data_IF_218054311168
#
_entry.id   IF_218054311168
#
_cell.length_a   1.000
_cell.length_b   1.000
_cell.length_c   1.000
_cell.angle_alpha   90.00
_cell.angle_beta   90.00
_cell.angle_gamma   90.00
#
_symmetry.space_group_name_H-M   'P 1'
#
loop_
_entity.id
_entity.type
_entity.pdbx_description
1 polymer ?
#
# COMPACT_ATOMS: atom_id res chain seq x y z
N UNK A 1 2.05 -2.01 -7.10
CA UNK A 1 2.41 -3.27 -7.15
C UNK A 1 3.37 -3.28 -5.77
N UNK A 2 3.53 -3.63 -4.45
CA UNK A 2 4.49 -2.31 -3.91
C UNK A 2 5.93 -2.81 -3.03
N UNK A 3 5.56 -4.06 -2.55
CA UNK A 3 6.37 -4.72 -1.62
C UNK A 3 6.82 -6.20 -2.21
N UNK A 4 8.04 -6.25 -2.03
CA UNK A 4 9.57 -7.79 -1.83
C UNK A 4 10.24 -7.52 -1.36
N UNK A 5 11.23 -8.29 -0.73
CA UNK A 5 12.31 -8.63 -0.38
C UNK A 5 13.66 -7.91 -1.15
N UNK A 6 14.03 -7.59 -0.93
CA UNK A 6 15.34 -7.15 -1.69
C UNK A 6 16.68 -7.72 -1.45
N UNK A 7 16.86 -8.80 -0.23
CA UNK A 7 17.26 -9.49 -0.35
C UNK A 7 17.12 -11.17 -0.86
N UNK A 8 16.10 -11.26 -1.60
CA UNK A 8 15.44 -12.49 -2.29
C UNK A 8 14.90 -12.93 -1.62
N UNK A 9 14.98 -13.26 -0.24
CA UNK A 9 13.99 -13.65 0.55
C UNK A 9 12.47 -14.12 0.28
N UNK A 10 12.32 -15.42 1.09
CA UNK A 10 10.62 -15.37 0.71
C UNK A 10 9.36 -15.19 1.86
N UNK A 11 8.24 -14.58 1.60
CA UNK A 11 7.63 -14.40 2.66
C UNK A 11 5.47 -14.48 2.52
N UNK A 12 5.33 -14.51 2.87
CA UNK A 12 3.90 -14.00 2.96
C UNK A 12 3.23 -13.42 1.50
N UNK A 13 2.40 -13.67 0.85
CA UNK A 13 1.87 -13.01 -0.57
C UNK A 13 3.09 -12.40 -1.53
N UNK A 14 3.99 -13.16 -1.44
CA UNK A 14 4.81 -12.64 -2.42
C UNK A 14 4.93 -12.60 -4.05
N UNK A 15 3.85 -12.16 -4.35
CA UNK A 15 3.26 -12.05 -5.70
C UNK A 15 3.57 -10.83 -6.54
N UNK A 16 4.19 -10.05 -6.09
CA UNK A 16 4.64 -8.70 -6.99
C UNK A 16 5.85 -8.71 -7.37
N UNK A 17 6.43 -9.72 -8.60
CA UNK A 17 7.61 -9.32 -8.98
C UNK A 17 8.34 -7.80 -9.06
N UNK A 18 7.32 -6.99 -9.82
CA UNK A 18 7.43 -6.01 -10.70
C UNK A 18 7.73 -4.93 -9.61
N UNK A 19 7.87 -5.02 -8.31
CA UNK A 19 7.96 -4.39 -7.12
C UNK A 19 9.16 -3.09 -6.79
N UNK A 20 10.39 -3.93 -6.80
CA UNK A 20 11.36 -3.65 -6.76
C UNK A 20 11.78 -2.74 -8.04
N UNK A 21 11.85 -2.79 -9.25
CA UNK A 21 11.70 -2.43 -10.43
C UNK A 21 10.86 -0.98 -10.24
N UNK A 22 9.51 -1.11 -9.66
CA UNK A 22 8.87 0.48 -9.96
C UNK A 22 9.09 1.08 -9.03
N UNK A 23 9.17 0.82 -7.49
CA UNK A 23 10.34 1.77 -6.48
C UNK A 23 11.66 2.34 -7.13
N UNK A 24 12.08 1.43 -7.53
CA UNK A 24 13.54 1.68 -8.38
C UNK A 24 13.74 3.10 -9.27
N UNK A 25 12.80 3.09 -10.53
CA UNK A 25 12.49 3.78 -11.55
C UNK A 25 12.16 5.10 -10.83
N UNK A 26 11.30 5.17 -10.05
CA UNK A 26 10.47 6.26 -9.47
C UNK A 26 11.78 7.15 -8.09
N UNK A 27 12.32 6.21 -7.76
CA UNK A 27 14.12 7.08 -6.72
C UNK A 27 14.72 7.48 -7.99
N UNK A 28 15.32 6.51 -8.91
CA UNK A 28 16.23 7.01 -10.13
C UNK A 28 15.72 8.45 -10.70
N UNK A 29 14.37 8.62 -10.63
CA UNK A 29 13.86 10.03 -11.32
C UNK A 29 13.20 11.05 -10.64
N UNK A 30 13.61 10.77 -9.30
CA UNK A 30 12.83 11.41 -8.47
C UNK A 30 12.92 12.83 -8.26
N UNK A 31 13.71 13.34 -8.97
CA UNK A 31 14.13 14.99 -8.86
C UNK A 31 13.28 15.25 -10.29
N UNK A 32 12.61 14.63 -11.07
CA UNK A 32 11.81 14.60 -11.88
C UNK A 32 10.21 14.34 -11.82
N UNK A 33 10.03 14.36 -10.48
CA UNK A 33 8.37 13.93 -10.10
C UNK A 33 8.44 14.42 -8.80
N UNK A 34 7.23 15.14 -8.96
CA UNK A 34 6.45 16.16 -7.96
C UNK A 34 5.80 15.81 -6.67
N UNK A 35 5.04 14.94 -6.95
CA UNK A 35 4.13 13.99 -6.47
C UNK A 35 4.11 12.09 -6.99
N UNK A 36 3.39 11.68 -6.23
CA UNK A 36 3.04 9.99 -6.53
C UNK A 36 1.86 9.95 -6.12
N UNK A 37 1.24 8.99 -6.71
CA UNK A 37 -0.25 8.24 -6.71
C UNK A 37 -0.34 7.02 -6.92
N UNK A 38 -0.94 6.26 -5.38
CA UNK A 38 -0.84 4.96 -5.47
C UNK A 38 -2.13 4.47 -5.38
N UNK A 39 -2.76 4.00 -6.68
CA UNK A 39 -4.48 3.89 -7.10
C UNK A 39 -5.19 2.91 -5.99
N UNK A 40 -4.27 2.14 -4.75
CA UNK A 40 -4.66 1.26 -4.32
C UNK A 40 -3.92 0.03 -4.12
N UNK A 41 -4.08 -1.19 -3.07
CA UNK A 41 -3.46 -2.35 -3.58
C UNK A 41 -2.19 -1.89 -3.32
N UNK A 42 -2.18 -1.92 -2.15
CA UNK A 42 -0.42 -0.83 -1.41
C UNK A 42 0.13 -1.86 -1.52
N UNK A 43 0.25 -2.78 0.06
CA UNK A 43 1.34 -3.67 0.21
C UNK A 43 1.31 -4.94 0.33
N UNK A 44 -0.77 -5.22 -0.14
CA UNK A 44 -0.82 -6.99 -0.56
C UNK A 44 -0.72 -7.77 1.38
N UNK A 45 -0.38 -6.74 2.41
CA UNK A 45 0.12 -7.42 3.85
C UNK A 45 -1.02 -8.71 4.25
N UNK A 46 -2.73 -8.08 3.58
CA UNK A 46 -3.40 -9.36 3.52
C UNK A 46 -3.53 -10.08 5.11
N UNK A 47 -3.36 -9.14 6.19
CA UNK A 47 -3.36 -9.79 8.02
C UNK A 47 -2.21 -10.09 7.81
N UNK A 48 -0.76 -10.10 6.98
CA UNK A 48 0.31 -10.37 7.68
C UNK A 48 1.03 -9.17 8.07
N UNK A 49 0.61 -8.25 8.98
CA UNK A 49 0.63 -6.94 9.35
C UNK A 49 2.01 -6.44 8.94
N UNK A 50 3.24 -7.42 9.87
CA UNK A 50 4.30 -6.96 9.50
C UNK A 50 4.71 -6.39 8.36
N UNK A 51 4.42 -6.48 6.79
CA UNK A 51 4.55 -6.09 5.68
C UNK A 51 4.00 -4.46 5.60
N UNK A 52 3.47 -4.20 6.41
CA UNK A 52 3.05 -2.27 6.17
C UNK A 52 4.32 -1.82 6.56
N UNK A 53 5.35 -2.27 7.73
CA UNK A 53 6.31 -1.86 7.89
C UNK A 53 7.54 -1.78 7.30
N UNK A 54 7.48 -2.99 6.43
CA UNK A 54 8.15 -3.16 5.57
C UNK A 54 8.15 -2.06 4.34
N UNK A 55 6.54 -2.25 4.12
CA UNK A 55 6.50 -1.65 2.94
C UNK A 55 6.64 0.07 2.95
N UNK A 56 6.54 0.82 3.91
CA UNK A 56 6.66 2.29 4.41
C UNK A 56 8.46 2.22 4.66
N UNK A 57 9.01 1.25 5.11
CA UNK A 57 10.47 1.39 4.98
C UNK A 57 11.00 1.35 3.32
N UNK A 58 10.50 0.25 2.61
CA UNK A 58 10.77 0.40 0.78
C UNK A 58 10.48 1.63 0.06
N UNK A 59 9.41 2.22 0.58
CA UNK A 59 9.08 3.88 0.16
C UNK A 59 9.67 5.08 0.50
N UNK A 60 10.04 4.86 1.92
CA UNK A 60 10.81 6.00 2.70
C UNK A 60 11.73 6.58 1.51
N UNK A 61 12.37 6.81 1.00
CA UNK A 61 13.20 7.48 -0.27
C UNK A 61 12.16 8.48 -1.06
N UNK A 62 11.14 7.91 -1.33
CA UNK A 62 10.00 8.32 -2.13
C UNK A 62 9.11 9.23 -1.24
N UNK A 63 8.57 8.76 0.24
CA UNK A 63 7.45 9.50 0.58
C UNK A 63 7.80 10.46 1.73
N UNK A 64 9.30 10.35 1.95
CA UNK A 64 10.05 11.43 2.58
C UNK A 64 10.36 13.08 1.97
N UNK A 65 10.19 12.75 0.67
CA UNK A 65 10.63 14.03 -0.29
C UNK A 65 9.42 14.36 -0.98
N UNK A 66 8.84 13.77 -1.37
CA UNK A 66 7.86 14.14 -2.12
C UNK A 66 6.33 13.53 -1.60
N UNK A 67 5.16 14.21 -1.84
CA UNK A 67 3.99 14.05 -1.60
C UNK A 67 3.46 12.76 -2.00
N UNK A 68 3.27 11.40 -1.27
CA UNK A 68 3.07 10.46 -1.73
C UNK A 68 1.04 9.97 -1.38
N UNK A 69 0.38 10.18 -2.06
CA UNK A 69 -1.13 9.77 -1.98
C UNK A 69 -1.51 8.34 -2.38
N UNK A 70 -2.52 8.28 -1.43
CA UNK A 70 -3.10 6.53 -2.14
C UNK A 70 -4.55 7.00 -2.41
N UNK A 71 -5.05 5.44 -3.17
CA UNK A 71 -6.43 5.34 -2.74
C UNK A 71 -6.61 3.92 -2.03
N UNK A 72 -7.69 3.36 -1.66
CA UNK A 72 -8.03 2.11 -1.07
C UNK A 72 -8.25 1.33 -2.26
N UNK A 73 -7.52 -0.15 -2.41
CA UNK A 73 -7.79 -1.06 -3.14
C UNK A 73 -8.57 -1.97 -2.41
N UNK A 74 -9.05 -3.52 -3.07
CA UNK A 74 -9.99 -4.63 -2.42
C UNK A 74 -9.07 -5.22 -1.12
N UNK A 75 -7.60 -5.54 -1.01
CA UNK A 75 -6.60 -5.91 -0.41
C UNK A 75 -6.52 -4.93 0.83
N UNK A 76 -6.72 -3.55 0.73
CA UNK A 76 -7.05 -2.75 2.10
C UNK A 76 -8.35 -3.07 3.09
N UNK A 77 -9.64 -2.99 1.90
CA UNK A 77 -11.09 -2.92 2.50
C UNK A 77 -11.57 -3.54 2.37
N UNK A 78 -11.56 -5.08 1.41
CA UNK A 78 -12.62 -5.86 1.12
C UNK A 78 -12.63 -6.85 2.25
N UNK A 79 -13.77 -7.10 2.73
CA UNK A 79 -14.15 -8.63 4.21
C UNK A 79 -15.19 -8.36 4.28
N UNK A 80 -15.85 -9.52 4.50
CA UNK A 80 -17.40 -10.00 4.28
C UNK A 80 -18.19 -9.17 5.77
N UNK A 81 -19.29 -8.89 6.02
CA UNK A 81 -19.80 -8.44 7.22
C UNK A 81 -19.41 -7.15 7.39
N UNK A 82 -18.40 -6.15 6.40
CA UNK A 82 -17.79 -4.96 7.05
C UNK A 82 -18.68 -3.32 6.80
N UNK A 83 -19.72 -4.38 5.80
CA UNK A 83 -19.92 -2.45 4.95
C UNK A 83 -18.94 -2.67 3.47
N UNK A 84 -18.09 -2.70 3.40
CA UNK A 84 -17.59 -2.98 2.25
C UNK A 84 -18.57 -3.36 0.81
N UNK A 85 -18.25 -2.77 -0.27
CA UNK A 85 -19.10 -2.87 -1.39
C UNK A 85 -19.24 -4.19 -1.88
N UNK A 86 -17.63 -4.66 -1.88
CA UNK A 86 -17.09 -6.11 -2.10
C UNK A 86 -16.97 -7.00 -1.24
N UNK A 87 -18.03 -7.89 -1.04
CA UNK A 87 -17.34 -9.29 -0.29
C UNK A 87 -16.53 -9.87 0.13
N UNK A 88 -15.71 -9.38 -0.62
CA UNK A 88 -14.40 -10.60 -0.94
C UNK A 88 -13.39 -10.61 0.49
N UNK A 89 -12.40 -11.64 0.75
CA UNK A 89 -11.79 -11.93 2.17
C UNK A 89 -10.18 -11.01 1.46
N UNK A 90 -9.90 -10.42 0.48
CA UNK A 90 -8.76 -9.83 0.08
C UNK A 90 -7.59 -8.98 1.24
N UNK A 91 -8.61 -8.36 2.41
CA UNK A 91 -7.96 -7.69 3.19
C UNK A 91 -7.56 -8.63 4.32
N UNK A 92 -7.62 -10.34 4.17
CA UNK A 92 -6.98 -10.97 5.02
C UNK A 92 -7.50 -10.66 6.49
N UNK A 93 -8.61 -9.81 6.82
CA UNK A 93 -9.46 -9.40 7.82
C UNK A 93 -8.90 -7.64 7.96
N UNK A 94 -8.03 -7.20 7.30
CA UNK A 94 -7.62 -6.13 8.19
C UNK A 94 -8.80 -4.97 7.58
N UNK A 95 -9.68 -4.99 7.02
CA UNK A 95 -10.72 -4.21 6.91
C UNK A 95 -10.72 -2.71 6.86
N UNK A 96 -10.20 -2.11 6.19
CA UNK A 96 -9.26 -1.03 6.00
C UNK A 96 -8.64 -0.28 7.23
N UNK A 97 -8.30 -0.74 7.65
CA UNK A 97 -7.71 0.16 9.02
C UNK A 97 -6.18 0.32 9.41
N UNK A 98 -5.48 -0.63 8.52
CA UNK A 98 -4.13 -0.37 8.63
C UNK A 98 -3.96 0.65 7.13
N UNK A 99 -4.89 1.15 6.07
CA UNK A 99 -4.47 1.82 5.24
C UNK A 99 -4.69 3.31 5.78
N UNK A 100 -6.19 3.74 6.22
CA UNK A 100 -6.69 4.67 6.71
C UNK A 100 -6.31 4.97 7.95
N UNK A 101 -5.01 4.42 8.69
CA UNK A 101 -4.08 4.51 9.64
C UNK A 101 -2.92 5.24 9.38
N UNK A 102 -2.16 4.40 8.88
CA UNK A 102 -0.47 4.32 7.76
C UNK A 102 -0.78 5.59 7.66
N UNK A 103 -1.43 5.77 6.71
CA UNK A 103 -1.68 6.67 5.42
C UNK A 103 -2.19 8.30 5.69
N UNK A 104 -2.31 8.92 5.58
CA UNK A 104 -3.15 10.51 5.93
C UNK A 104 -3.16 10.89 4.45
N UNK A 105 -4.77 10.85 4.31
CA UNK A 105 -5.35 11.23 2.88
C UNK A 105 -6.12 12.79 3.52
N UNK A 106 -6.38 13.44 2.78
CA UNK A 106 -6.87 14.59 3.11
C UNK A 106 -8.79 14.51 2.81
N UNK A 107 -9.18 13.55 3.33
CA UNK A 107 -10.54 13.16 3.61
C UNK A 107 -11.48 13.51 4.43
N UNK A 108 -12.70 13.76 4.51
CA UNK A 108 -13.60 14.03 5.84
C UNK A 108 -13.58 13.14 6.64
N UNK A 109 -13.73 11.39 5.81
CA UNK A 109 -14.21 10.50 6.32
C UNK A 109 -12.79 9.44 6.28
N UNK A 110 -11.92 9.27 7.02
CA UNK A 110 -10.48 8.24 6.26
C UNK A 110 -11.17 7.22 6.49
N UNK A 111 -12.15 6.70 7.01
CA UNK A 111 -12.46 5.24 6.83
C UNK A 111 -13.66 5.16 5.41
N UNK A 112 -14.07 6.42 4.61
CA UNK A 112 -14.63 6.00 3.71
C UNK A 112 -13.75 6.50 2.40
N UNK A 113 -12.98 6.69 2.63
CA UNK A 113 -11.28 7.45 1.39
C UNK A 113 -11.39 8.03 0.60
N UNK A 114 -12.77 9.10 0.39
CA UNK A 114 -13.21 9.82 -0.04
C UNK A 114 -14.36 10.51 0.26
#
# INVERSE_FOLDING_TARGET
MWKVEADGSNEYNNFQPGSLNTTYQLIKDLNNVDMVINIGDICYANGYISQWDQFTSKIEPIVSVVPYMIGSGNHERDWPGTGSFYGNKDSGGVCGVLAETIFYVPTENRAKFW
#
